data_IF_961668503484
#
_entry.id   IF_961668503484
#
_cell.length_a   1.000
_cell.length_b   1.000
_cell.length_c   1.000
_cell.angle_alpha   90.00
_cell.angle_beta   90.00
_cell.angle_gamma   90.00
#
_symmetry.space_group_name_H-M   'P 1'
#
loop_
_entity.id
_entity.type
_entity.pdbx_description
1 polymer ?
#
# COMPACT_ATOMS: atom_id res chain seq x y z
N UNK A 1 4.77 21.93 -23.48
CA UNK A 1 3.82 21.15 -22.96
C UNK A 1 4.22 19.52 -22.72
N UNK A 2 4.76 19.71 -21.76
CA UNK A 2 5.25 18.44 -21.54
C UNK A 2 4.81 17.88 -19.69
N UNK A 3 5.24 18.58 -19.06
CA UNK A 3 5.12 18.62 -17.94
C UNK A 3 3.67 18.62 -17.41
N UNK A 4 2.76 19.56 -17.66
CA UNK A 4 1.59 18.76 -17.17
C UNK A 4 0.52 17.31 -17.90
N UNK A 5 1.75 16.87 -18.37
CA UNK A 5 1.37 15.53 -18.97
C UNK A 5 1.99 14.09 -17.79
N UNK A 6 3.03 14.23 -18.00
CA UNK A 6 3.86 14.05 -16.39
C UNK A 6 3.12 13.74 -15.25
N UNK A 7 2.75 14.95 -14.69
CA UNK A 7 1.90 15.23 -13.68
C UNK A 7 0.83 14.29 -13.72
N UNK A 8 -0.24 13.93 -14.79
CA UNK A 8 -1.26 13.56 -14.90
C UNK A 8 -1.18 11.76 -14.71
N UNK A 9 -0.24 11.62 -15.74
CA UNK A 9 0.13 10.05 -15.50
C UNK A 9 0.96 9.68 -14.09
N UNK A 10 1.57 10.39 -13.15
CA UNK A 10 1.80 10.06 -12.24
C UNK A 10 0.64 9.91 -11.20
N UNK A 11 -0.24 10.95 -11.17
CA UNK A 11 -1.75 11.27 -10.55
C UNK A 11 -2.38 10.21 -10.70
N UNK A 12 -2.48 9.70 -12.00
CA UNK A 12 -3.26 8.62 -12.67
C UNK A 12 -2.74 7.12 -12.29
N UNK A 13 -1.04 6.76 -12.10
CA UNK A 13 -0.58 5.86 -11.58
C UNK A 13 -0.87 5.94 -10.45
N UNK A 14 -0.45 6.22 -9.71
CA UNK A 14 -0.66 6.21 -8.11
C UNK A 14 -1.85 6.40 -7.82
N UNK A 15 -2.88 6.49 -8.50
CA UNK A 15 -4.66 6.15 -8.05
C UNK A 15 -5.10 4.90 -8.60
N UNK A 16 -4.33 4.61 -9.63
CA UNK A 16 -4.09 2.81 -10.14
C UNK A 16 -3.72 1.74 -9.18
N UNK A 17 -2.61 2.64 -8.32
CA UNK A 17 -2.00 1.54 -7.32
C UNK A 17 -2.35 1.45 -6.11
N UNK A 18 -3.61 2.78 -5.71
CA UNK A 18 -4.29 2.49 -4.78
C UNK A 18 -5.62 2.22 -5.13
N UNK A 19 -6.06 1.81 -6.12
CA UNK A 19 -7.24 1.02 -6.81
C UNK A 19 -7.08 -0.55 -6.83
N UNK A 20 -5.31 -0.76 -7.20
CA UNK A 20 -4.91 -1.80 -6.95
C UNK A 20 -4.53 -2.72 -5.45
N UNK A 21 -4.15 -1.68 -4.53
CA UNK A 21 -4.28 -2.20 -3.29
C UNK A 21 -5.66 -2.33 -2.75
N UNK A 22 -5.40 -3.77 -2.42
CA UNK A 22 -6.75 -4.69 -1.45
C UNK A 22 -7.04 -3.78 -0.25
N UNK A 23 -8.32 -3.76 -0.16
CA UNK A 23 -9.04 -2.61 1.29
C UNK A 23 -8.23 -3.64 2.69
N UNK A 24 -7.89 -4.59 2.11
CA UNK A 24 -7.01 -5.28 4.07
C UNK A 24 -5.74 -4.89 3.68
N UNK A 25 -5.17 -4.62 2.76
CA UNK A 25 -3.81 -4.13 2.69
C UNK A 25 -3.62 -3.01 3.31
N UNK A 26 -5.25 -2.03 2.94
CA UNK A 26 -4.74 -0.37 3.17
C UNK A 26 -4.88 -0.90 4.65
N UNK A 27 -6.42 -1.14 5.18
CA UNK A 27 -6.64 -1.00 6.51
C UNK A 27 -4.91 -1.56 7.41
N UNK A 28 -4.44 -2.89 6.93
CA UNK A 28 -3.28 -3.05 7.58
C UNK A 28 -2.43 -2.07 7.51
N UNK A 29 -2.03 -1.79 7.06
CA UNK A 29 -0.92 -0.34 6.61
C UNK A 29 -1.35 0.94 8.05
N UNK A 30 -2.94 1.04 7.55
CA UNK A 30 -3.48 2.30 8.82
C UNK A 30 -3.28 1.49 10.08
N UNK A 31 -3.44 0.57 10.29
CA UNK A 31 -3.45 0.20 12.04
C UNK A 31 -2.57 -0.26 12.60
N UNK A 32 -0.97 -0.27 11.63
CA UNK A 32 0.28 -0.30 12.06
C UNK A 32 0.80 0.72 12.47
N UNK A 33 0.49 1.78 11.08
CA UNK A 33 1.62 3.26 11.55
C UNK A 33 0.53 4.18 11.29
N UNK A 34 -1.13 4.45 11.96
CA UNK A 34 -1.70 5.25 11.99
C UNK A 34 -2.37 5.04 13.59
N UNK A 35 -2.74 4.14 13.97
CA UNK A 35 -3.26 3.93 15.19
C UNK A 35 -2.26 3.68 16.07
N UNK A 36 -2.98 4.06 17.30
CA UNK A 36 -2.24 3.90 19.01
C UNK A 36 -3.10 2.91 19.32
N UNK A 37 -2.82 2.16 20.28
CA UNK A 37 -2.08 1.43 20.03
C UNK A 37 -1.53 0.86 18.72
N UNK A 38 -0.84 0.66 18.43
CA UNK A 38 -0.13 0.34 17.00
C UNK A 38 -0.64 -1.68 17.13
N UNK A 39 -1.34 -1.69 16.05
CA UNK A 39 -1.83 -2.97 15.95
C UNK A 39 -0.50 -3.82 15.68
N UNK A 40 -0.21 -5.41 16.47
CA UNK A 40 0.96 -6.16 16.15
C UNK A 40 0.73 -7.25 15.01
N UNK A 41 1.42 -7.95 14.22
CA UNK A 41 0.90 -8.56 13.10
C UNK A 41 0.49 -9.75 13.64
N UNK A 42 0.14 -10.02 14.95
CA UNK A 42 -0.28 -11.50 15.51
C UNK A 42 -2.13 -10.99 15.93
N UNK A 43 -2.37 -9.53 16.26
CA UNK A 43 -3.47 -9.50 16.36
C UNK A 43 -3.90 -8.90 15.98
N UNK A 44 -2.93 -8.29 13.86
CA UNK A 44 -4.37 -8.46 12.89
C UNK A 44 -4.53 -9.83 12.36
N UNK A 45 -3.27 -10.61 12.09
CA UNK A 45 -3.68 -11.99 11.55
C UNK A 45 -4.10 -12.64 12.69
N UNK A 46 -4.75 -11.98 13.63
CA UNK A 46 -5.88 -12.75 14.61
C UNK A 46 -7.08 -12.18 14.34
N UNK A 47 -7.45 -11.02 14.40
CA UNK A 47 -8.46 -10.30 13.94
C UNK A 47 -9.05 -10.76 12.46
N UNK A 48 -7.90 -10.66 11.00
CA UNK A 48 -8.03 -11.36 10.19
C UNK A 48 -8.41 -12.46 9.53
N UNK A 49 -8.30 -13.97 10.52
CA UNK A 49 -8.08 -15.28 11.04
C UNK A 49 -6.88 -15.39 9.52
N UNK A 50 -6.26 -15.02 9.65
CA UNK A 50 -5.00 -15.31 9.16
C UNK A 50 -3.80 -15.41 9.77
N UNK A 51 -2.96 -15.76 9.27
CA UNK A 51 -1.07 -15.80 9.35
C UNK A 51 -0.75 -14.66 9.84
N UNK A 52 0.23 -14.50 10.63
CA UNK A 52 0.99 -13.50 10.69
C UNK A 52 2.18 -13.07 10.02
N UNK A 53 2.55 -14.06 9.13
CA UNK A 53 3.01 -13.80 7.93
C UNK A 53 2.15 -13.61 6.66
N UNK A 54 1.65 -13.96 6.48
CA UNK A 54 -0.20 -13.40 5.49
C UNK A 54 -0.02 -12.05 5.57
N UNK A 55 -0.17 -11.52 7.01
CA UNK A 55 0.00 -10.02 6.73
C UNK A 55 1.12 -8.95 6.30
N UNK A 56 2.22 -10.07 6.70
CA UNK A 56 3.63 -9.38 6.35
C UNK A 56 3.88 -9.08 4.87
N UNK A 57 3.26 -10.64 4.55
CA UNK A 57 2.88 -10.56 2.79
C UNK A 57 2.16 -9.91 2.04
N UNK A 58 1.15 -9.39 2.92
CA UNK A 58 -0.13 -8.51 2.46
C UNK A 58 0.70 -7.00 2.54
N UNK A 59 1.51 -6.17 3.49
CA UNK A 59 2.18 -5.37 3.88
C UNK A 59 3.06 -5.03 2.56
N UNK A 60 4.18 -6.37 1.88
CA UNK A 60 4.89 -5.83 1.37
C UNK A 60 4.49 -6.29 -0.01
N UNK A 61 3.16 -6.73 -0.40
CA UNK A 61 2.21 -6.92 -1.78
C UNK A 61 2.04 -5.32 -1.81
N UNK A 62 1.96 -4.70 -1.18
CA UNK A 62 1.23 -2.93 -0.83
C UNK A 62 2.21 -2.39 -0.96
N UNK A 63 3.25 -2.35 -0.58
CA UNK A 63 4.33 -1.47 -1.06
C UNK A 63 4.94 -1.79 -1.48
N UNK A 64 4.98 -3.16 -2.75
CA UNK A 64 5.56 -3.64 -3.75
C UNK A 64 4.30 -2.52 -4.66
N UNK A 65 3.52 -2.59 -4.96
CA UNK A 65 2.69 -2.23 -5.70
C UNK A 65 2.86 -0.84 -5.64
N UNK A 66 2.76 -0.01 -4.75
CA UNK A 66 3.18 1.24 -4.39
C UNK A 66 4.46 1.75 -5.45
N UNK A 67 5.19 1.04 -4.99
CA UNK A 67 6.78 1.03 -5.74
C UNK A 67 6.53 1.07 -7.32
N UNK A 68 6.02 -0.34 -7.44
CA UNK A 68 5.57 -0.68 -9.29
C UNK A 68 4.92 0.62 -9.75
N UNK A 69 3.73 1.77 -9.70
CA UNK A 69 2.80 2.42 -9.52
C UNK A 69 3.44 3.83 -9.57
N UNK A 70 4.67 4.14 -8.78
CA UNK A 70 5.40 5.45 -8.99
C UNK A 70 6.77 4.88 -10.03
N UNK A 71 6.84 6.15 -10.76
CA UNK A 71 7.40 5.86 -11.64
C UNK A 71 8.84 6.08 -11.61
N UNK A 72 9.58 5.61 -11.57
CA UNK A 72 10.86 6.47 -11.03
C UNK A 72 11.14 7.36 -11.11
N UNK A 73 11.63 8.28 -10.77
CA UNK A 73 12.37 9.98 -10.81
C UNK A 73 13.09 9.70 -12.48
N UNK A 74 12.85 10.00 -13.94
CA UNK A 74 13.13 10.04 -14.44
C UNK A 74 13.90 11.59 -14.45
N UNK A 75 15.42 11.15 -14.19
CA UNK A 75 16.73 12.17 -13.80
C UNK A 75 16.45 12.73 -15.58
#
# INVERSE_FOLDING_TARGET
MTAQRDEDDRVTAMTHALHDLDARSRDILERRWLQEPKATLQTLADEYQVSAERVRQIENAALKKLRLALPAPSH
#
